data_IF_965689508662
#
_entry.id   IF_965689508662
#
_cell.length_a   1.000
_cell.length_b   1.000
_cell.length_c   1.000
_cell.angle_alpha   90.00
_cell.angle_beta   90.00
_cell.angle_gamma   90.00
#
_symmetry.space_group_name_H-M   'P 1'
#
loop_
_entity.id
_entity.type
_entity.pdbx_description
1 polymer ?
#
# COMPACT_ATOMS: atom_id res chain seq x y z
N UNK A 1 -15.09 -28.37 0.15
CA UNK A 1 -15.27 -26.91 -0.14
C UNK A 1 -14.73 -26.08 0.80
N UNK A 2 -14.42 -25.39 0.38
CA UNK A 2 -12.96 -24.51 1.88
C UNK A 2 -14.06 -23.78 2.84
N UNK A 3 -13.43 -23.40 3.73
CA UNK A 3 -14.40 -23.48 4.91
C UNK A 3 -13.46 -21.95 5.97
N UNK A 4 -13.43 -21.44 7.03
CA UNK A 4 -12.52 -21.11 7.85
C UNK A 4 -11.78 -21.07 8.07
N UNK A 5 -11.68 -22.21 8.96
CA UNK A 5 -10.86 -22.76 9.70
C UNK A 5 -9.52 -23.58 8.44
N UNK A 6 -10.02 -23.51 7.38
CA UNK A 6 -8.83 -24.07 6.19
C UNK A 6 -7.79 -22.63 6.37
N UNK A 7 -8.14 -21.58 6.97
CA UNK A 7 -7.35 -20.12 6.77
C UNK A 7 -5.95 -20.55 8.20
N UNK A 8 -4.93 -20.25 7.81
CA UNK A 8 -3.87 -20.04 9.30
C UNK A 8 -4.94 -19.27 9.91
N UNK A 9 -4.88 -19.42 11.70
CA UNK A 9 -5.45 -18.88 12.83
C UNK A 9 -5.04 -17.38 13.01
N UNK A 10 -4.21 -16.80 12.61
CA UNK A 10 -4.37 -15.09 12.24
C UNK A 10 -5.37 -14.68 11.06
N UNK A 11 -5.11 -15.23 10.33
CA UNK A 11 -6.33 -14.47 8.70
C UNK A 11 -7.74 -14.62 9.09
N UNK A 12 -7.95 -16.05 9.69
CA UNK A 12 -9.32 -16.08 10.42
C UNK A 12 -9.64 -15.00 11.32
N UNK A 13 -9.04 -14.78 12.23
CA UNK A 13 -8.82 -14.01 12.98
C UNK A 13 -9.26 -11.88 12.38
N UNK A 14 -8.26 -12.04 11.41
CA UNK A 14 -8.23 -10.81 10.59
C UNK A 14 -9.49 -10.48 9.64
N UNK A 15 -10.18 -11.60 9.19
CA UNK A 15 -11.26 -11.42 8.22
C UNK A 15 -12.28 -10.98 9.09
N UNK A 16 -12.50 -11.89 10.48
CA UNK A 16 -13.44 -11.92 11.33
C UNK A 16 -13.83 -10.78 11.61
N UNK A 17 -12.63 -9.85 12.52
CA UNK A 17 -12.51 -8.48 12.58
C UNK A 17 -12.54 -7.06 11.28
N UNK A 18 -12.56 -7.73 10.62
CA UNK A 18 -12.65 -6.71 9.41
C UNK A 18 -14.25 -6.76 9.00
N UNK A 19 -14.50 -7.92 9.36
CA UNK A 19 -16.40 -8.40 8.94
C UNK A 19 -17.04 -8.20 10.16
N UNK A 20 -16.56 -7.75 11.21
CA UNK A 20 -17.31 -7.98 12.50
C UNK A 20 -18.53 -7.56 12.31
N UNK A 21 -18.97 -6.53 11.47
CA UNK A 21 -20.15 -5.89 11.47
C UNK A 21 -21.28 -6.46 10.97
N UNK A 22 -20.83 -7.66 10.22
CA UNK A 22 -21.58 -8.49 9.40
C UNK A 22 -21.80 -10.01 10.04
N UNK A 23 -20.86 -10.04 11.06
CA UNK A 23 -21.41 -11.25 12.02
C UNK A 23 -20.71 -12.70 11.14
N UNK A 24 -20.29 -13.86 12.13
CA UNK A 24 -19.97 -14.83 11.57
C UNK A 24 -20.20 -15.54 10.35
N UNK A 25 -21.44 -15.69 10.13
CA UNK A 25 -21.87 -16.59 8.71
C UNK A 25 -21.69 -16.04 7.49
N UNK A 26 -21.79 -14.43 7.70
CA UNK A 26 -20.81 -13.43 6.74
C UNK A 26 -19.27 -14.24 5.86
N UNK A 27 -18.91 -13.99 6.64
CA UNK A 27 -17.40 -14.23 6.76
C UNK A 27 -17.16 -15.99 6.47
N UNK A 28 -17.84 -16.82 6.71
CA UNK A 28 -17.87 -18.25 6.65
C UNK A 28 -18.15 -18.31 4.61
N UNK A 29 -19.70 -17.94 4.38
CA UNK A 29 -20.22 -17.77 3.40
C UNK A 29 -19.35 -17.11 2.28
N UNK A 30 -18.05 -15.53 2.80
CA UNK A 30 -17.09 -15.08 1.95
C UNK A 30 -16.43 -16.02 1.35
N UNK A 31 -15.88 -16.71 2.47
CA UNK A 31 -14.66 -18.10 2.41
C UNK A 31 -15.03 -18.82 1.47
N UNK A 32 -16.23 -19.16 1.22
CA UNK A 32 -17.10 -20.62 0.19
C UNK A 32 -16.94 -20.26 -1.39
N UNK A 33 -17.63 -18.53 -1.23
CA UNK A 33 -17.74 -18.20 -2.03
C UNK A 33 -16.75 -17.59 -3.03
N UNK A 34 -15.52 -17.38 -1.96
CA UNK A 34 -14.31 -17.29 -2.72
C UNK A 34 -13.45 -18.14 -3.52
N UNK A 35 -13.48 -19.33 -3.47
CA UNK A 35 -13.45 -20.61 -3.86
C UNK A 35 -13.68 -20.37 -5.91
N UNK A 36 -14.61 -19.80 -6.21
CA UNK A 36 -14.39 -19.57 -7.47
C UNK A 36 -14.44 -18.21 -7.98
N UNK A 37 -13.95 -17.48 -6.89
CA UNK A 37 -14.08 -15.83 -7.97
C UNK A 37 -11.80 -15.58 -8.01
N UNK A 38 -11.43 -15.17 -8.81
CA UNK A 38 -10.16 -14.41 -9.16
C UNK A 38 -9.86 -13.68 -7.90
N UNK A 39 -8.57 -14.16 -7.24
CA UNK A 39 -7.83 -13.45 -6.12
C UNK A 39 -7.49 -11.99 -6.97
N UNK A 40 -7.62 -10.87 -6.39
CA UNK A 40 -7.32 -9.30 -7.05
C UNK A 40 -5.83 -9.25 -6.91
N UNK A 41 -4.99 -8.79 -7.55
CA UNK A 41 -3.38 -8.70 -7.18
C UNK A 41 -3.91 -6.35 -7.76
N UNK A 42 -3.14 -5.62 -7.40
CA UNK A 42 -3.00 -4.52 -7.97
C UNK A 42 -2.77 -4.40 -9.57
N UNK A 43 -3.27 -4.07 -10.28
CA UNK A 43 -2.80 -4.33 -11.86
C UNK A 43 -1.57 -3.44 -12.38
N UNK A 44 -1.35 -4.00 -12.91
CA UNK A 44 0.54 -3.19 -13.43
C UNK A 44 0.48 -2.10 -13.87
N UNK A 45 0.66 -1.30 -13.57
CA UNK A 45 1.22 0.44 -14.20
C UNK A 45 0.99 0.23 -15.39
N UNK A 46 0.89 1.82 -16.46
CA UNK A 46 0.58 1.35 -17.68
C UNK A 46 2.13 1.74 -18.10
N UNK A 47 2.32 1.16 -19.46
CA UNK A 47 3.40 0.85 -20.03
C UNK A 47 4.22 -0.53 -20.12
N UNK A 48 5.58 -0.81 -20.49
CA UNK A 48 6.11 -2.17 -20.12
C UNK A 48 7.02 -2.06 -18.74
N UNK A 49 7.33 -3.25 -18.08
CA UNK A 49 8.04 -3.22 -17.14
C UNK A 49 9.38 -2.60 -17.02
N UNK A 50 10.13 -1.80 -16.22
CA UNK A 50 11.60 -1.64 -16.02
C UNK A 50 12.02 -0.51 -15.07
N UNK A 51 13.01 0.21 -15.04
CA UNK A 51 13.29 0.63 -14.14
C UNK A 51 12.68 2.25 -14.29
N UNK A 52 12.12 2.30 -12.83
CA UNK A 52 11.60 3.82 -12.82
C UNK A 52 12.84 4.79 -13.04
N UNK A 53 13.10 6.25 -13.18
CA UNK A 53 13.43 7.47 -13.44
C UNK A 53 12.95 8.53 -12.67
N UNK A 54 13.25 9.41 -12.03
CA UNK A 54 12.67 10.48 -11.30
C UNK A 54 13.39 11.77 -12.25
N UNK A 55 12.82 12.25 -13.16
CA UNK A 55 13.56 13.13 -13.96
C UNK A 55 13.00 14.99 -14.18
N UNK A 56 13.45 15.72 -13.72
CA UNK A 56 13.47 16.73 -13.44
C UNK A 56 12.92 17.93 -14.46
N UNK A 57 11.86 18.38 -14.03
CA UNK A 57 10.76 19.40 -15.18
C UNK A 57 11.29 20.98 -14.90
N UNK A 58 10.78 21.69 -16.07
CA UNK A 58 10.76 23.00 -15.84
C UNK A 58 9.67 24.11 -14.71
N UNK A 59 8.52 22.89 -14.41
CA UNK A 59 7.71 23.25 -13.43
C UNK A 59 8.62 23.12 -11.99
N UNK A 60 9.78 23.16 -12.35
CA UNK A 60 10.55 22.53 -10.45
C UNK A 60 10.32 21.20 -9.92
N UNK A 61 9.71 20.33 -10.54
CA UNK A 61 9.27 19.12 -9.75
C UNK A 61 9.79 18.24 -10.45
N UNK A 62 10.26 16.86 -9.81
CA UNK A 62 10.63 15.56 -10.64
C UNK A 62 9.41 14.87 -11.27
N UNK A 63 9.46 14.30 -12.77
CA UNK A 63 8.17 13.46 -12.90
C UNK A 63 9.00 11.86 -13.18
N UNK A 64 7.93 11.14 -12.73
CA UNK A 64 8.39 9.83 -12.39
C UNK A 64 8.46 8.98 -14.49
N UNK A 65 9.50 8.59 -14.44
CA UNK A 65 9.44 8.01 -16.30
C UNK A 65 9.91 6.82 -15.99
N UNK A 66 9.18 5.29 -16.75
CA UNK A 66 9.48 4.39 -16.82
C UNK A 66 9.59 3.79 -18.12
N UNK A 67 10.59 3.14 -18.41
CA UNK A 67 10.54 2.76 -19.73
C UNK A 67 10.23 4.25 -21.05
N UNK A 68 10.64 4.48 -20.93
CA UNK A 68 10.63 6.11 -21.79
C UNK A 68 9.21 6.81 -21.72
N UNK A 69 8.50 6.35 -20.79
CA UNK A 69 6.83 6.71 -20.96
C UNK A 69 6.80 7.52 -19.26
N UNK A 70 6.31 8.68 -19.65
CA UNK A 70 6.19 9.73 -18.14
C UNK A 70 4.93 9.32 -17.64
N UNK A 71 4.86 9.02 -16.34
CA UNK A 71 4.08 8.11 -15.55
C UNK A 71 2.71 9.19 -14.67
N UNK A 72 3.12 10.58 -14.77
CA UNK A 72 2.24 11.55 -13.87
C UNK A 72 1.02 12.61 -14.87
N UNK A 73 1.63 11.57 -16.30
CA UNK A 73 0.72 12.58 -17.44
C UNK A 73 -0.43 11.58 -17.57
N UNK A 74 -1.58 12.49 -18.63
CA UNK A 74 -2.49 11.84 -19.31
C UNK A 74 -1.90 10.68 -20.29
N UNK A 75 -2.98 9.57 -20.70
CA UNK A 75 -2.30 8.40 -21.05
C UNK A 75 -1.56 8.38 -22.65
N UNK A 76 -2.23 9.76 -23.44
CA UNK A 76 -1.51 10.37 -24.78
C UNK A 76 -0.39 10.82 -25.27
N UNK A 77 0.19 10.73 -23.87
CA UNK A 77 1.76 11.56 -23.61
C UNK A 77 3.46 11.06 -24.69
N UNK A 78 2.69 10.26 -26.14
CA UNK A 78 4.46 9.94 -26.33
C UNK A 78 5.05 10.86 -26.84
N UNK A 79 4.62 12.41 -26.65
CA UNK A 79 5.73 13.07 -26.78
C UNK A 79 6.76 13.10 -25.85
N UNK A 80 7.92 12.73 -26.18
CA UNK A 80 9.07 12.84 -25.56
C UNK A 80 9.42 14.06 -24.93
N UNK A 81 9.29 15.44 -25.23
CA UNK A 81 9.90 16.55 -24.83
C UNK A 81 8.92 17.40 -24.51
N UNK A 82 7.84 17.42 -24.11
CA UNK A 82 6.38 17.81 -23.74
C UNK A 82 5.30 17.04 -23.07
N UNK A 83 5.44 17.32 -21.83
CA UNK A 83 4.70 16.50 -20.94
C UNK A 83 3.28 17.01 -20.34
N UNK A 84 2.07 16.83 -20.75
CA UNK A 84 0.64 17.12 -19.96
C UNK A 84 -0.01 16.47 -19.06
N UNK A 85 -0.11 17.52 -17.70
CA UNK A 85 -0.61 17.28 -16.61
C UNK A 85 -1.72 17.87 -16.40
N UNK A 86 -2.69 17.41 -15.54
CA UNK A 86 -4.17 17.54 -15.29
C UNK A 86 -4.26 17.09 -13.68
N UNK A 87 -4.46 18.70 -13.26
CA UNK A 87 -5.04 18.39 -11.56
C UNK A 87 -6.70 19.12 -10.58
N UNK A 88 -6.79 18.47 -10.36
CA UNK A 88 -8.51 18.79 -9.54
C UNK A 88 -7.52 19.37 -8.48
N UNK A 89 -7.86 21.04 -8.08
CA UNK A 89 -7.52 21.63 -7.31
C UNK A 89 -8.87 21.94 -6.20
N UNK A 90 -8.78 21.49 -5.07
CA UNK A 90 -9.69 21.69 -4.06
C UNK A 90 -9.66 22.67 -2.83
N UNK A 91 -10.80 23.48 -2.54
CA UNK A 91 -9.99 24.40 -1.31
C UNK A 91 -11.28 24.87 -0.78
N UNK A 92 -11.37 25.37 0.95
CA UNK A 92 -11.96 25.66 1.02
C UNK A 92 -11.93 27.41 1.03
N UNK A 93 -12.67 28.36 1.59
CA UNK A 93 -12.59 30.04 0.90
C UNK A 93 -13.15 29.93 2.80
N UNK A 94 -11.56 30.94 3.41
CA UNK A 94 -11.77 31.80 4.46
C UNK A 94 -11.73 33.05 4.35
N UNK A 95 -11.98 34.11 5.49
CA UNK A 95 -12.02 35.43 5.65
C UNK A 95 -10.84 36.03 5.17
N UNK A 96 -9.35 35.15 5.22
CA UNK A 96 -8.10 35.66 4.78
C UNK A 96 -7.91 34.67 3.42
N UNK A 97 -9.17 34.39 2.47
CA UNK A 97 -8.73 33.66 1.16
C UNK A 97 -8.68 32.62 0.97
N UNK A 98 -8.58 31.46 -0.39
CA UNK A 98 -8.50 29.83 -0.48
C UNK A 98 -7.27 29.50 0.45
N UNK A 99 -8.26 28.46 1.39
CA UNK A 99 -7.28 27.19 2.18
C UNK A 99 -7.29 26.42 1.78
N UNK A 100 -6.49 25.52 1.62
CA UNK A 100 -6.09 23.90 1.69
C UNK A 100 -7.54 23.31 3.00
N UNK A 101 -8.04 22.65 2.58
CA UNK A 101 -8.83 22.05 3.76
C UNK A 101 -7.74 21.08 4.50
N UNK A 102 -7.48 21.21 5.98
CA UNK A 102 -6.73 20.11 6.89
C UNK A 102 -7.64 19.03 7.31
N UNK A 103 -8.70 18.73 7.29
CA UNK A 103 -9.73 17.82 8.11
C UNK A 103 -10.81 18.93 8.86
N UNK A 104 -11.37 18.29 8.94
CA UNK A 104 -12.27 19.16 10.41
C UNK A 104 -14.08 18.20 10.25
N UNK A 105 -14.83 18.68 11.31
CA UNK A 105 -16.12 18.16 10.57
C UNK A 105 -17.14 19.40 9.80
N UNK A 106 -17.93 18.91 8.59
CA UNK A 106 -18.24 19.76 7.83
C UNK A 106 -19.48 20.38 8.61
N UNK A 107 -19.69 21.70 9.09
CA UNK A 107 -20.95 21.52 9.74
C UNK A 107 -22.16 22.30 9.18
N UNK A 108 -21.76 22.64 7.37
CA UNK A 108 -22.42 23.20 6.82
C UNK A 108 -22.15 24.72 6.40
N UNK A 109 -21.26 25.70 6.95
CA UNK A 109 -20.84 26.84 6.98
C UNK A 109 -19.52 26.99 6.06
N UNK A 110 -19.27 25.69 5.56
CA UNK A 110 -17.92 25.56 4.76
C UNK A 110 -18.33 26.25 3.37
N UNK A 111 -17.78 27.51 2.76
CA UNK A 111 -17.74 27.53 1.39
C UNK A 111 -16.75 26.53 0.56
N UNK A 112 -17.30 25.36 -0.16
CA UNK A 112 -16.61 24.97 -0.91
C UNK A 112 -15.68 25.46 -1.97
N UNK A 113 -14.32 25.73 -2.81
CA UNK A 113 -14.14 26.00 -4.41
C UNK A 113 -13.19 25.07 -4.80
N UNK A 114 -13.65 24.68 -6.33
CA UNK A 114 -12.45 24.04 -7.03
C UNK A 114 -12.71 24.64 -8.29
N UNK A 115 -10.96 24.17 -9.00
CA UNK A 115 -10.55 24.33 -10.18
C UNK A 115 -9.78 22.64 -10.91
N UNK A 116 -10.34 22.95 -12.13
CA UNK A 116 -9.28 21.80 -12.92
C UNK A 116 -8.12 23.03 -13.51
N UNK A 117 -7.39 22.55 -13.28
CA UNK A 117 -6.29 22.91 -13.76
C UNK A 117 -5.71 22.09 -14.57
N UNK A 118 -4.62 22.70 -15.67
CA UNK A 118 -4.06 21.79 -16.89
C UNK A 118 -2.31 22.60 -17.24
N UNK A 119 -1.24 21.87 -17.20
CA UNK A 119 -0.24 22.64 -17.81
C UNK A 119 0.69 21.85 -17.97
N UNK A 120 1.77 22.09 -18.87
CA UNK A 120 2.49 21.55 -19.77
C UNK A 120 4.33 21.44 -19.29
N UNK A 121 4.75 20.61 -19.17
CA UNK A 121 6.45 20.14 -18.50
C UNK A 121 7.55 19.98 -19.51
N UNK A 122 8.96 20.31 -19.53
CA UNK A 122 9.25 20.04 -20.19
C UNK A 122 10.54 19.16 -19.36
N UNK A 123 11.29 18.10 -19.64
CA UNK A 123 12.05 17.83 -18.65
C UNK A 123 14.01 18.50 -19.45
N UNK A 124 14.17 19.13 -17.71
CA UNK A 124 15.61 20.18 -17.96
C UNK A 124 16.72 19.47 -17.23
N UNK A 125 16.55 18.27 -17.40
CA UNK A 125 17.90 17.41 -17.38
C UNK A 125 17.96 15.74 -17.42
N UNK A 126 18.95 15.10 -16.65
CA UNK A 126 19.04 13.54 -16.43
C UNK A 126 18.30 12.99 -15.63
N UNK A 127 17.44 12.20 -15.45
CA UNK A 127 17.06 11.10 -14.25
C UNK A 127 17.85 10.67 -13.30
N UNK A 128 17.33 10.66 -12.15
CA UNK A 128 18.26 10.36 -10.97
C UNK A 128 17.12 9.20 -10.40
N UNK A 129 17.69 8.75 -9.24
CA UNK A 129 17.08 7.80 -8.51
C UNK A 129 15.59 7.93 -7.87
N UNK A 130 14.60 7.60 -8.00
CA UNK A 130 13.30 8.35 -7.43
C UNK A 130 13.40 8.11 -5.89
N UNK A 131 14.04 6.94 -5.33
CA UNK A 131 14.02 7.01 -4.13
C UNK A 131 14.88 8.21 -3.54
N UNK A 132 16.00 9.00 -4.07
CA UNK A 132 16.73 10.12 -3.68
C UNK A 132 15.30 11.67 -3.43
N UNK A 133 14.25 11.20 -4.35
CA UNK A 133 13.56 12.79 -4.10
C UNK A 133 12.94 12.88 -3.38
N UNK A 134 12.95 14.00 -2.39
CA UNK A 134 11.54 13.92 -1.33
C UNK A 134 10.41 14.21 -1.42
N UNK A 135 9.11 13.56 -0.97
CA UNK A 135 8.10 13.91 -1.51
C UNK A 135 7.57 15.04 -2.01
N UNK A 136 7.60 16.37 -1.65
CA UNK A 136 7.33 17.94 -1.80
C UNK A 136 8.24 18.30 -2.90
N UNK A 137 8.98 17.39 -3.68
CA UNK A 137 9.56 17.60 -4.60
C UNK A 137 9.08 17.01 -5.73
N UNK A 138 8.02 15.58 -5.52
CA UNK A 138 7.57 14.59 -6.32
C UNK A 138 6.53 16.09 -7.58
N UNK A 139 6.33 15.53 -8.69
CA UNK A 139 5.19 15.78 -9.64
C UNK A 139 3.74 14.75 -8.54
N UNK A 140 3.05 15.82 -8.07
CA UNK A 140 1.23 15.69 -7.68
C UNK A 140 0.34 15.06 -8.31
N UNK A 141 0.67 15.25 -9.90
CA UNK A 141 -0.07 15.11 -10.63
C UNK A 141 -0.15 13.58 -11.28
N UNK A 142 -1.34 13.31 -11.56
CA UNK A 142 -1.65 11.56 -12.01
C UNK A 142 -2.83 11.32 -11.37
N UNK A 143 -3.01 9.74 -11.76
CA UNK A 143 -3.81 8.84 -10.63
C UNK A 143 -3.13 8.24 -9.33
N UNK A 144 -4.44 8.48 -8.74
CA UNK A 144 -3.61 7.57 -7.37
C UNK A 144 -2.78 7.04 -7.13
N UNK A 145 -2.96 5.86 -8.30
CA UNK A 145 -1.94 4.45 -8.53
C UNK A 145 -0.84 5.21 -9.07
N UNK A 146 -0.49 6.22 -9.48
CA UNK A 146 0.94 6.75 -9.73
C UNK A 146 1.68 7.32 -9.19
N UNK A 147 0.51 7.37 -7.87
CA UNK A 147 1.84 7.64 -6.49
C UNK A 147 2.37 6.76 -5.60
N UNK A 148 2.21 5.43 -5.99
CA UNK A 148 2.39 4.32 -5.33
C UNK A 148 3.69 4.02 -6.12
N UNK A 149 4.16 4.82 -7.51
CA UNK A 149 5.27 4.27 -7.99
C UNK A 149 6.65 4.79 -7.63
N UNK A 150 6.44 6.08 -6.92
CA UNK A 150 7.63 6.20 -5.91
C UNK A 150 7.98 5.58 -5.27
N UNK A 151 9.10 5.35 -4.71
CA UNK A 151 9.89 4.74 -3.80
C UNK A 151 9.54 4.92 -2.53
N UNK A 152 8.99 4.28 -1.63
CA UNK A 152 8.51 4.87 0.05
C UNK A 152 9.35 5.73 0.53
N UNK A 153 9.40 6.85 1.23
CA UNK A 153 10.49 7.19 2.26
C UNK A 153 11.32 5.99 2.31
N UNK A 154 13.01 6.05 3.67
CA UNK A 154 12.92 5.55 3.90
C UNK A 154 12.16 5.27 5.20
N UNK A 155 12.34 3.84 5.81
CA UNK A 155 11.95 3.18 7.00
C UNK A 155 12.20 4.01 8.52
N UNK A 156 11.11 4.41 9.14
CA UNK A 156 11.23 5.34 10.74
C UNK A 156 12.59 4.64 11.12
N UNK A 157 12.55 3.36 11.84
CA UNK A 157 13.73 2.62 12.47
C UNK A 157 14.69 2.04 11.82
N UNK A 158 15.61 1.52 12.32
CA UNK A 158 16.82 1.04 12.03
C UNK A 158 16.80 -0.32 11.71
N UNK A 159 15.90 -0.73 12.69
CA UNK A 159 15.68 -2.35 12.12
C UNK A 159 14.95 -2.44 11.18
N UNK A 160 13.70 -2.06 10.77
CA UNK A 160 12.95 -2.15 9.66
C UNK A 160 14.18 -1.53 8.10
N UNK A 161 14.70 -0.70 8.33
CA UNK A 161 15.82 -0.21 7.21
C UNK A 161 16.64 -1.28 7.23
N UNK A 162 17.26 -1.80 7.86
CA UNK A 162 18.22 -3.20 7.53
C UNK A 162 17.52 -4.40 7.12
N UNK A 163 15.83 -4.65 7.38
CA UNK A 163 15.23 -5.97 7.14
C UNK A 163 14.85 -4.89 5.73
N UNK A 164 14.94 -4.03 5.31
CA UNK A 164 14.60 -3.63 4.23
C UNK A 164 15.75 -3.49 2.90
N UNK A 165 16.56 -3.30 3.43
CA UNK A 165 17.69 -3.15 2.56
C UNK A 165 18.06 -5.06 2.27
N UNK A 166 18.32 -5.64 3.28
CA UNK A 166 18.72 -6.86 3.17
C UNK A 166 17.73 -7.83 1.98
N UNK A 167 16.46 -7.18 2.11
CA UNK A 167 15.03 -7.91 0.97
C UNK A 167 14.94 -7.27 -0.26
N UNK A 168 16.09 -6.15 0.02
CA UNK A 168 15.96 -5.73 -1.46
C UNK A 168 17.44 -5.89 -2.45
N UNK A 169 18.54 -6.09 -1.10
CA UNK A 169 19.69 -6.67 -1.87
C UNK A 169 19.80 -8.01 -2.33
N UNK A 170 18.76 -9.36 -1.62
CA UNK A 170 18.75 -10.31 -1.87
C UNK A 170 17.54 -10.61 -3.14
N UNK A 171 16.77 -10.06 -2.99
CA UNK A 171 15.16 -10.41 -3.79
C UNK A 171 14.55 -9.21 -4.87
N UNK A 172 14.87 -8.62 -4.71
CA UNK A 172 15.12 -6.83 -5.24
C UNK A 172 14.02 -6.31 -4.64
N UNK A 173 14.27 -4.62 -4.80
CA UNK A 173 13.20 -3.62 -4.69
C UNK A 173 11.74 -3.55 -4.68
N UNK A 174 11.25 -4.36 -5.46
CA UNK A 174 9.70 -4.27 -6.08
C UNK A 174 8.85 -5.74 -4.96
N UNK A 175 7.59 -5.20 -5.00
CA UNK A 175 6.83 -5.75 -4.06
C UNK A 175 6.91 -7.67 -4.30
N UNK A 176 7.21 -8.33 -3.53
CA UNK A 176 7.35 -9.53 -3.89
C UNK A 176 6.46 -10.48 -4.12
N UNK A 177 4.93 -9.85 -3.87
CA UNK A 177 3.73 -10.30 -4.24
C UNK A 177 3.59 -10.01 -5.56
N UNK A 178 3.48 -8.82 -5.63
CA UNK A 178 3.05 -8.11 -7.28
C UNK A 178 3.90 -8.18 -8.79
N UNK A 179 4.98 -7.87 -7.95
CA UNK A 179 6.01 -7.37 -8.93
C UNK A 179 6.10 -6.04 -9.81
N UNK A 180 4.89 -5.26 -9.09
CA UNK A 180 4.02 -3.87 -10.45
C UNK A 180 4.76 -2.56 -9.40
N UNK A 181 4.99 -2.62 -8.33
CA UNK A 181 4.95 -1.47 -7.54
C UNK A 181 6.11 -1.23 -6.48
N UNK A 182 6.71 -0.60 -6.17
CA UNK A 182 8.19 -0.69 -5.20
C UNK A 182 7.33 -0.97 -4.22
N UNK A 183 8.30 -1.78 -3.51
CA UNK A 183 8.58 -2.24 -1.72
C UNK A 183 8.17 -1.28 -0.93
N UNK A 184 7.37 -1.53 -0.30
CA UNK A 184 7.08 -0.09 1.06
C UNK A 184 7.06 -0.93 2.36
N UNK A 185 6.36 -1.94 2.77
CA UNK A 185 6.70 -2.31 3.70
C UNK A 185 7.29 -4.03 3.99
N UNK A 186 8.16 -4.00 5.25
CA UNK A 186 7.97 -5.44 5.34
C UNK A 186 7.55 -6.33 5.97
N UNK A 187 6.75 -7.30 5.39
CA UNK A 187 5.54 -8.48 5.42
C UNK A 187 6.31 -9.22 6.57
N UNK A 188 5.70 -9.60 7.09
CA UNK A 188 6.31 -10.99 8.50
C UNK A 188 4.93 -11.56 8.63
N UNK A 189 4.66 -12.62 9.08
CA UNK A 189 3.74 -13.48 9.74
C UNK A 189 3.58 -13.00 11.34
N UNK A 190 2.19 -12.89 11.60
CA UNK A 190 2.11 -12.42 12.65
C UNK A 190 2.38 -13.27 13.62
N UNK A 191 2.09 -14.19 13.90
CA UNK A 191 2.42 -15.50 14.79
C UNK A 191 3.80 -15.94 14.97
N UNK A 192 5.11 -15.84 14.05
CA UNK A 192 5.98 -16.67 14.83
C UNK A 192 6.85 -15.36 14.29
N UNK A 193 6.25 -14.04 13.25
CA UNK A 193 6.86 -12.65 13.21
C UNK A 193 8.41 -12.71 11.99
N UNK A 194 8.38 -14.29 11.41
CA UNK A 194 9.08 -14.66 10.17
C UNK A 194 8.83 -13.81 9.14
N UNK A 195 9.78 -12.66 8.25
CA UNK A 195 9.20 -11.82 7.51
C UNK A 195 9.60 -12.81 6.19
N UNK A 196 8.00 -12.90 5.52
CA UNK A 196 7.64 -13.10 4.30
C UNK A 196 8.02 -12.64 2.86
N UNK A 197 8.07 -10.80 2.84
CA UNK A 197 8.98 -10.34 1.82
C UNK A 197 8.64 -8.92 1.96
N UNK A 198 9.02 -8.04 1.23
CA UNK A 198 9.03 -6.66 0.79
C UNK A 198 7.55 -6.50 -0.02
N UNK A 199 6.88 -5.88 0.61
CA UNK A 199 5.43 -5.84 0.25
C UNK A 199 4.83 -4.48 -0.55
N UNK A 200 4.16 -3.89 -1.65
CA UNK A 200 4.00 -2.42 -1.87
C UNK A 200 2.76 -1.98 -0.96
N UNK A 201 2.20 -1.02 -0.81
CA UNK A 201 1.26 -0.42 0.52
C UNK A 201 -0.46 -1.41 0.00
N UNK A 202 -0.61 -1.47 -1.35
CA UNK A 202 -1.96 -2.31 -1.70
C UNK A 202 -1.64 -3.27 -1.00
N UNK A 203 -0.42 -4.26 -1.67
CA UNK A 203 -0.55 -5.75 -1.12
C UNK A 203 -0.56 -5.91 -0.23
N UNK A 204 0.18 -5.20 0.42
CA UNK A 204 0.92 -5.11 2.48
C UNK A 204 -0.80 -4.87 2.94
N UNK A 205 -1.94 -4.48 2.69
CA UNK A 205 -3.00 -4.09 3.42
C UNK A 205 -4.18 -5.13 3.03
N UNK A 206 -4.46 -5.79 1.85
CA UNK A 206 -4.85 -6.31 1.21
C UNK A 206 -4.61 -7.64 1.39
N UNK A 207 -3.25 -8.50 2.15
CA UNK A 207 -2.91 -9.45 1.79
C UNK A 207 -3.63 -10.43 3.24
N UNK A 208 -4.01 -10.08 4.19
CA UNK A 208 -4.57 -11.09 5.47
C UNK A 208 -5.71 -10.64 5.31
N UNK A 209 -6.68 -9.84 4.81
CA UNK A 209 -8.02 -9.87 3.76
C UNK A 209 -8.03 -10.29 2.29
N UNK A 210 -7.78 -11.64 2.13
CA UNK A 210 -7.93 -12.73 1.32
C UNK A 210 -8.70 -13.37 1.85
N UNK A 211 -9.69 -14.06 1.61
CA UNK A 211 -10.71 -15.03 1.39
C UNK A 211 -10.30 -16.24 1.52
N UNK A 212 -9.32 -16.41 0.12
CA UNK A 212 -8.78 -17.76 -0.45
C UNK A 212 -8.23 -18.62 0.27
N UNK A 213 -8.71 -19.78 0.79
CA UNK A 213 -7.75 -20.85 1.32
C UNK A 213 -6.13 -21.38 0.62
N UNK A 214 -6.40 -21.29 -0.24
CA UNK A 214 -5.29 -21.73 -1.38
C UNK A 214 -5.18 -21.52 -2.88
N UNK A 215 -4.48 -21.41 -3.99
CA UNK A 215 -5.12 -21.54 -5.02
C UNK A 215 -4.87 -20.17 -5.59
N UNK A 216 -4.23 -19.26 -5.36
CA UNK A 216 -3.95 -18.00 -5.64
C UNK A 216 -2.90 -17.39 -4.44
N UNK A 217 -2.36 -16.03 -5.55
CA UNK A 217 -0.89 -15.75 -5.44
C UNK A 217 -0.88 -15.22 -3.58
N UNK A 218 -2.02 -14.38 -3.43
CA UNK A 218 -1.70 -13.89 -1.49
C UNK A 218 -1.70 -15.65 -1.08
N UNK A 219 -2.54 -16.11 -1.17
CA UNK A 219 -2.34 -17.52 -0.24
C UNK A 219 -1.19 -18.17 -0.71
N UNK A 220 -0.43 -18.30 -1.51
CA UNK A 220 0.66 -18.77 -2.30
C UNK A 220 1.53 -18.62 -1.77
N UNK A 221 2.01 -17.14 -1.50
CA UNK A 221 2.47 -15.99 -1.05
C UNK A 221 3.12 -16.31 0.36
N UNK A 222 1.45 -16.08 0.88
CA UNK A 222 1.72 -16.77 2.74
C UNK A 222 2.19 -17.83 3.20
N UNK A 223 1.75 -19.10 2.21
CA UNK A 223 2.24 -20.71 2.54
C UNK A 223 3.84 -20.93 1.69
N UNK A 224 4.45 -20.13 0.54
CA UNK A 224 5.66 -20.24 0.11
C UNK A 224 6.74 -18.68 0.08
N UNK A 225 6.62 -18.08 1.24
CA UNK A 225 6.96 -16.53 1.02
C UNK A 225 8.57 -16.54 0.40
N UNK A 226 8.28 -16.02 -0.20
CA UNK A 226 9.73 -15.42 -0.79
C UNK A 226 11.26 -15.03 0.34
N UNK A 227 10.87 -14.64 1.41
CA UNK A 227 12.00 -14.52 2.09
C UNK A 227 12.27 -15.86 3.18
N UNK A 228 11.55 -16.81 2.77
CA UNK A 228 11.47 -17.73 3.90
C UNK A 228 12.94 -18.63 4.12
N UNK A 229 13.70 -18.15 3.25
CA UNK A 229 15.00 -19.10 3.47
C UNK A 229 15.73 -18.06 3.66
N UNK A 230 15.53 -16.35 4.10
CA UNK A 230 16.50 -15.82 4.93
C UNK A 230 16.49 -16.16 6.49
N UNK A 231 15.35 -16.42 7.20
CA UNK A 231 15.31 -16.39 8.55
C UNK A 231 15.22 -15.13 9.06
N UNK A 232 14.61 -14.54 8.27
CA UNK A 232 15.05 -12.64 9.01
C UNK A 232 13.33 -13.08 9.98
N UNK A 233 13.60 -11.80 10.73
CA UNK A 233 12.54 -11.98 12.43
C UNK A 233 12.15 -10.52 12.47
N UNK A 234 11.01 -9.99 12.19
CA UNK A 234 10.61 -8.58 12.38
C UNK A 234 10.48 -8.60 13.67
N UNK A 235 10.60 -7.23 14.53
CA UNK A 235 11.16 -6.68 15.47
C UNK A 235 9.71 -6.71 16.46
N UNK A 236 9.17 -7.16 17.41
CA UNK A 236 7.86 -7.10 17.80
C UNK A 236 7.50 -5.78 18.24
N UNK A 237 8.67 -4.81 18.63
CA UNK A 237 8.43 -3.33 19.32
C UNK A 237 8.14 -2.68 17.65
N UNK A 238 7.80 -3.08 16.33
CA UNK A 238 7.59 -2.48 15.18
C UNK A 238 6.24 -3.25 14.74
N UNK A 239 5.45 -3.95 15.80
CA UNK A 239 4.32 -4.39 14.91
C UNK A 239 3.26 -3.56 15.46
N UNK A 240 2.64 -3.27 14.42
CA UNK A 240 1.48 -2.58 14.70
C UNK A 240 0.28 -3.39 15.56
N UNK A 241 -0.29 -2.63 16.63
CA UNK A 241 -1.56 -3.43 17.07
C UNK A 241 -2.76 -2.39 17.58
N UNK A 242 -3.94 -2.66 16.87
CA UNK A 242 -5.02 -1.75 17.28
C UNK A 242 -4.89 -1.25 18.95
N UNK A 243 -6.06 -0.30 18.97
CA UNK A 243 -5.94 0.70 20.26
C UNK A 243 -7.06 -0.49 21.09
N UNK A 244 -6.52 -0.87 22.47
CA UNK A 244 -7.79 -1.67 23.04
C UNK A 244 -9.57 -1.00 23.07
N UNK A 245 -9.57 0.38 22.61
CA UNK A 245 -11.21 0.56 22.55
C UNK A 245 -11.31 0.19 21.21
N UNK A 246 -10.65 -0.51 20.53
CA UNK A 246 -10.80 -0.67 18.97
C UNK A 246 -11.29 -1.80 19.05
N UNK A 247 -10.23 -2.78 19.86
CA UNK A 247 -10.44 -4.00 20.31
C UNK A 247 -12.01 -4.35 21.30
N UNK A 248 -11.96 -3.99 21.45
CA UNK A 248 -13.33 -3.97 22.95
C UNK A 248 -14.76 -3.53 22.06
N UNK A 249 -14.55 -2.67 21.20
CA UNK A 249 -15.98 -2.50 20.34
C UNK A 249 -15.82 -3.59 19.25
N UNK A 250 -14.62 -4.35 18.51
CA UNK A 250 -14.90 -5.59 17.81
C UNK A 250 -15.28 -6.72 18.44
N UNK A 251 -15.07 -6.79 19.82
CA UNK A 251 -15.77 -8.05 20.40
C UNK A 251 -17.09 -7.76 20.71
N UNK A 252 -17.45 -6.67 21.54
CA UNK A 252 -19.07 -6.14 21.32
C UNK A 252 -19.52 -6.49 20.00
N UNK A 253 -19.09 -5.99 19.04
CA UNK A 253 -19.88 -6.63 17.36
C UNK A 253 -19.68 -7.85 17.06
N UNK A 254 -18.95 -8.95 17.59
CA UNK A 254 -18.93 -10.44 17.36
C UNK A 254 -19.13 -10.93 18.26
N UNK A 255 -19.71 -10.70 19.37
CA UNK A 255 -19.88 -11.54 20.80
C UNK A 255 -18.52 -12.15 21.36
N UNK A 256 -17.31 -12.66 20.59
CA UNK A 256 -16.14 -12.96 20.73
C UNK A 256 -14.81 -12.27 20.58
N UNK A 257 -13.74 -12.22 21.31
CA UNK A 257 -13.06 -12.12 20.61
C UNK A 257 -11.89 -12.92 19.56
N UNK A 258 -12.03 -13.00 18.49
CA UNK A 258 -11.48 -13.33 17.32
C UNK A 258 -10.09 -13.49 17.21
N UNK A 259 -9.28 -12.54 18.20
CA UNK A 259 -7.30 -13.34 18.44
C UNK A 259 -7.04 -13.89 19.82
N UNK A 260 -8.90 -14.61 20.49
CA UNK A 260 -8.00 -15.29 21.34
C UNK A 260 -7.55 -16.34 21.45
N UNK A 261 -6.36 -16.83 22.16
CA UNK A 261 -5.40 -18.38 21.66
C UNK A 261 -4.43 -17.75 21.14
N UNK A 262 -4.56 -17.18 20.25
CA UNK A 262 -3.47 -16.04 19.33
C UNK A 262 -2.28 -15.79 20.06
N UNK A 263 -1.30 -16.39 19.83
CA UNK A 263 0.17 -16.08 20.18
C UNK A 263 0.65 -14.31 20.23
N UNK A 264 0.62 -13.93 20.90
CA UNK A 264 1.17 -12.53 20.78
C UNK A 264 2.73 -12.37 21.02
N UNK A 265 3.50 -11.55 19.80
CA UNK A 265 4.77 -11.58 20.16
C UNK A 265 4.98 -10.72 21.07
N UNK A 266 5.32 -10.50 22.50
CA UNK A 266 5.79 -9.23 23.27
C UNK A 266 7.21 -9.03 22.92
N UNK A 267 7.28 -7.87 22.44
CA UNK A 267 8.81 -7.15 22.86
C UNK A 267 9.25 -7.63 23.81
N UNK A 268 10.52 -7.85 23.95
CA UNK A 268 11.55 -8.32 24.95
C UNK A 268 11.95 -6.72 25.88
N UNK A 269 11.31 -7.16 27.26
CA UNK A 269 11.29 -6.30 28.26
C UNK A 269 13.12 -5.18 28.00
#
# INVERSE_FOLDING_TARGET
MPNLDDLSPYRRAKLLWRWSFRGLPFVEQLVIDSADRPCRLPAPPPGPPGRALAVPGDDGRHHLVRAGRVLCCDADADAVDVWSHRQRCTWVETGDGPRKWTGGRDDGEIIWGSADTAWTVRPTGPGTDPGTIVRRDRCVAGHYMTLHLWPPPPARTASIRRLRAALVDTIGSDCHLCGHYPGAAVDHDHETGLVRGLLCAMCNRALEECPHAGGCPKADYQLAPPAAGLGLIYPASEEWRPKESTRQRKIEELGFDPFEGLATRRAPG
#
